data_IF_918442243643
#
_entry.id   IF_918442243643
#
_cell.length_a   1.000
_cell.length_b   1.000
_cell.length_c   1.000
_cell.angle_alpha   90.00
_cell.angle_beta   90.00
_cell.angle_gamma   90.00
#
_symmetry.space_group_name_H-M   'P 1'
#
loop_
_entity.id
_entity.type
_entity.pdbx_description
1 polymer ?
#
# COMPACT_ATOMS: atom_id res chain seq x y z
N UNK A 1 1.65 10.22 15.48
CA UNK A 1 2.03 9.20 14.67
C UNK A 1 1.60 10.42 13.57
N UNK A 2 2.27 10.55 12.64
CA UNK A 2 2.22 12.09 11.91
C UNK A 2 0.80 12.63 11.12
N UNK A 3 0.34 13.55 11.62
CA UNK A 3 -0.82 13.91 11.60
C UNK A 3 -1.52 14.27 9.97
N UNK A 4 -0.53 13.90 8.94
CA UNK A 4 -0.28 14.46 7.61
C UNK A 4 -0.19 13.25 6.93
N UNK A 5 -0.76 12.31 6.91
CA UNK A 5 -0.82 11.05 6.15
C UNK A 5 -2.06 10.89 4.81
N UNK A 6 -1.81 10.76 3.97
CA UNK A 6 -3.10 10.11 3.36
C UNK A 6 -2.98 9.07 2.70
N UNK A 7 -4.35 8.47 2.76
CA UNK A 7 -4.78 7.04 2.44
C UNK A 7 -4.80 6.77 0.98
N UNK A 8 -3.38 6.51 0.61
CA UNK A 8 -3.41 5.56 -0.90
C UNK A 8 -3.79 4.44 -1.46
N UNK A 9 -4.52 3.85 -0.65
CA UNK A 9 -5.02 2.26 -0.93
C UNK A 9 -5.21 1.79 0.45
N UNK A 10 -5.88 0.25 0.52
CA UNK A 10 -6.06 -0.48 0.85
C UNK A 10 -5.30 -1.97 0.69
N UNK A 11 -4.32 -2.59 1.68
CA UNK A 11 -4.34 -4.04 1.44
C UNK A 11 -5.97 -5.20 1.63
N UNK A 12 -5.84 -5.66 0.35
CA UNK A 12 -7.16 -6.92 0.62
C UNK A 12 -7.13 -7.86 0.55
N UNK A 13 -7.43 -8.85 -0.06
CA UNK A 13 -7.47 -10.42 0.16
C UNK A 13 -5.69 -10.66 -0.19
N UNK A 14 -5.47 -11.90 0.43
CA UNK A 14 -4.16 -12.97 -0.07
C UNK A 14 -4.71 -13.16 -1.40
N UNK A 15 -3.05 -13.35 -2.26
CA UNK A 15 -3.27 -13.43 -3.61
C UNK A 15 -2.10 -14.88 -4.25
N UNK A 16 -2.73 -16.40 -3.65
CA UNK A 16 -1.87 -17.49 -3.96
C UNK A 16 -1.46 -17.96 -2.82
N UNK A 17 -0.24 -18.47 -2.79
CA UNK A 17 0.27 -18.75 -1.33
C UNK A 17 1.93 -18.46 -1.50
N UNK A 18 1.93 -17.60 -2.11
CA UNK A 18 3.35 -16.90 -2.22
C UNK A 18 3.55 -15.54 -1.30
N UNK A 19 2.48 -15.18 -0.62
CA UNK A 19 2.60 -14.15 0.26
C UNK A 19 1.94 -12.33 -0.23
N UNK A 20 1.95 -13.24 -1.76
CA UNK A 20 1.36 -11.56 -2.08
C UNK A 20 -0.29 -11.26 -1.89
N UNK A 21 -0.82 -10.20 -1.83
CA UNK A 21 -2.32 -9.57 -1.60
C UNK A 21 -2.65 -8.81 -3.12
N UNK A 22 -3.83 -8.71 -3.32
CA UNK A 22 -4.51 -7.58 -3.53
C UNK A 22 -4.23 -6.28 -2.76
N UNK A 23 -3.96 -4.96 -3.34
CA UNK A 23 -4.09 -3.58 -3.54
C UNK A 23 -5.55 -3.18 -3.72
N UNK A 24 -6.47 -2.14 -3.19
CA UNK A 24 -6.93 -1.73 -3.88
C UNK A 24 -6.31 -0.22 -3.49
N UNK A 25 -6.06 0.67 -5.12
CA UNK A 25 -5.40 1.75 -4.85
C UNK A 25 -6.46 2.74 -5.08
N UNK A 26 -6.09 3.88 -4.78
CA UNK A 26 -6.94 5.27 -4.57
C UNK A 26 -6.40 6.39 -5.55
N UNK A 27 -5.30 5.79 -5.59
CA UNK A 27 -4.22 6.49 -7.01
C UNK A 27 -5.20 6.58 -8.67
N UNK A 28 -4.87 7.20 -9.22
CA UNK A 28 -5.31 8.03 -10.90
C UNK A 28 -4.92 6.60 -11.96
N UNK A 29 -3.45 6.29 -11.47
CA UNK A 29 -3.14 5.02 -12.02
C UNK A 29 -2.86 4.18 -11.08
N UNK A 30 -3.24 3.01 -10.49
CA UNK A 30 -2.99 1.82 -9.78
C UNK A 30 -1.75 1.64 -9.38
N UNK A 31 -0.97 1.72 -10.56
CA UNK A 31 0.72 0.98 -11.42
C UNK A 31 1.85 2.07 -10.50
N UNK A 32 1.67 3.89 -10.27
CA UNK A 32 1.97 4.64 -10.12
C UNK A 32 1.69 4.84 -8.38
N UNK A 33 0.99 3.29 -7.82
CA UNK A 33 1.19 3.28 -6.13
C UNK A 33 2.59 2.91 -5.82
N UNK A 34 3.72 2.05 -6.39
CA UNK A 34 4.91 1.96 -6.02
C UNK A 34 6.14 3.25 -6.29
N UNK A 35 5.51 3.81 -6.61
CA UNK A 35 6.36 5.46 -7.49
C UNK A 35 6.18 6.24 -6.10
N UNK A 36 5.38 6.18 -5.19
CA UNK A 36 5.47 6.99 -3.43
C UNK A 36 6.63 6.78 -3.00
N UNK A 37 7.47 5.74 -3.18
CA UNK A 37 8.34 5.30 -2.02
C UNK A 37 8.16 4.08 -0.79
N UNK A 38 8.69 4.12 0.40
CA UNK A 38 7.93 3.07 1.85
C UNK A 38 6.67 3.61 1.99
N UNK A 39 5.57 2.81 1.68
CA UNK A 39 4.46 3.22 2.20
C UNK A 39 4.51 2.72 3.65
N UNK A 40 2.87 3.68 4.68
CA UNK A 40 3.32 2.86 6.20
C UNK A 40 1.83 2.54 6.72
N UNK A 41 1.75 1.79 6.94
CA UNK A 41 0.44 1.49 8.08
C UNK A 41 -0.22 2.08 9.05
N UNK A 42 -1.36 2.30 9.82
CA UNK A 42 -2.01 3.13 10.96
C UNK A 42 -0.99 2.22 12.30
N UNK A 43 -0.46 1.37 12.24
CA UNK A 43 0.81 0.39 13.12
C UNK A 43 2.30 1.03 13.01
N UNK A 44 2.37 2.07 11.97
CA UNK A 44 3.79 2.08 11.25
C UNK A 44 4.59 1.61 10.55
N UNK A 45 3.95 0.06 10.89
CA UNK A 45 4.87 -0.65 9.55
C UNK A 45 5.11 0.00 8.69
N UNK A 46 6.25 -0.30 7.76
CA UNK A 46 6.76 -0.19 6.52
C UNK A 46 6.70 -1.14 5.57
N UNK A 47 6.24 -0.76 4.24
CA UNK A 47 5.63 -1.48 3.06
C UNK A 47 7.05 -0.64 2.05
N UNK A 48 7.43 -1.52 1.11
CA UNK A 48 7.52 -0.81 -0.39
C UNK A 48 7.37 -1.97 -1.30
N UNK A 49 6.45 -1.47 -2.39
CA UNK A 49 6.27 -2.08 -3.21
C UNK A 49 6.80 -3.16 -4.20
N UNK A 50 7.06 -4.08 -4.77
CA UNK A 50 8.26 -4.62 -5.76
C UNK A 50 7.25 -4.98 -6.67
#
# INVERSE_FOLDING_TARGET
>A
MPDNRILLGVIGRPHGVRGLVRVVSYTADPAALAAYGPLSDGAGRQFTLR
#
